data_IF_113743561438
#
_entry.id   IF_113743561438
#
_cell.length_a   1.000
_cell.length_b   1.000
_cell.length_c   1.000
_cell.angle_alpha   90.00
_cell.angle_beta   90.00
_cell.angle_gamma   90.00
#
_symmetry.space_group_name_H-M   'P 1'
#
loop_
_entity.id
_entity.type
_entity.pdbx_description
1 polymer ?
#
# COMPACT_ATOMS: atom_id res chain seq x y z
N UNK A 1 22.47 17.68 -2.49
CA UNK A 1 22.25 16.18 -2.26
C UNK A 1 20.77 16.01 -3.55
N UNK A 2 21.03 14.96 -4.15
CA UNK A 2 20.08 13.93 -5.07
C UNK A 2 19.13 13.77 -3.87
N UNK A 3 17.57 13.95 -4.95
CA UNK A 3 16.52 13.68 -3.74
C UNK A 3 16.46 12.11 -3.87
N UNK A 4 16.08 11.12 -2.82
CA UNK A 4 15.84 9.81 -2.64
C UNK A 4 14.67 9.50 -3.74
N UNK A 5 14.86 8.25 -3.91
CA UNK A 5 13.76 7.95 -5.00
C UNK A 5 12.52 7.04 -3.56
N UNK A 6 11.18 7.32 -4.41
CA UNK A 6 10.04 6.52 -3.95
C UNK A 6 10.29 5.29 -4.16
N UNK A 7 9.88 4.59 -3.34
CA UNK A 7 9.95 2.80 -4.00
C UNK A 7 8.39 2.21 -4.10
N UNK A 8 8.24 1.70 -5.52
CA UNK A 8 7.26 1.17 -5.94
C UNK A 8 6.99 -0.04 -5.48
N UNK A 9 6.26 -1.22 -5.04
CA UNK A 9 6.13 -2.81 -4.79
C UNK A 9 5.23 -3.23 -5.64
N UNK A 10 5.29 -3.76 -6.45
CA UNK A 10 4.47 -4.77 -7.21
C UNK A 10 4.10 -5.59 -7.32
N UNK A 11 3.10 -6.86 -7.00
CA UNK A 11 2.71 -8.03 -6.45
C UNK A 11 2.24 -8.69 -7.93
N UNK A 12 1.86 -8.04 -9.09
CA UNK A 12 1.44 -8.65 -10.08
C UNK A 12 2.16 -7.95 -11.62
N UNK A 13 2.86 -8.51 -12.41
CA UNK A 13 3.62 -8.21 -13.42
C UNK A 13 2.68 -6.86 -14.04
N UNK A 14 1.88 -7.96 -14.37
CA UNK A 14 0.61 -6.89 -15.53
C UNK A 14 -0.08 -5.55 -14.54
N UNK A 15 -0.01 -5.67 -13.29
CA UNK A 15 -0.19 -4.46 -12.46
C UNK A 15 0.08 -3.48 -13.12
N UNK A 16 -0.99 -2.19 -13.63
CA UNK A 16 -0.38 -0.77 -13.83
C UNK A 16 0.04 -0.03 -12.65
N UNK A 17 1.10 0.84 -13.15
CA UNK A 17 1.11 1.84 -12.25
C UNK A 17 0.36 2.52 -11.88
N UNK A 18 -0.78 2.69 -12.63
CA UNK A 18 -1.92 3.58 -12.89
C UNK A 18 -1.34 5.63 -13.30
N UNK A 19 -1.87 5.80 -12.00
CA UNK A 19 -1.64 7.85 -12.12
C UNK A 19 -0.27 7.75 -11.00
N UNK A 20 0.13 6.71 -10.48
CA UNK A 20 1.23 7.22 -9.72
C UNK A 20 2.30 7.93 -10.69
N UNK A 21 3.52 7.36 -11.66
CA UNK A 21 4.12 7.81 -12.15
C UNK A 21 4.07 9.03 -12.79
N UNK A 22 2.70 9.63 -13.51
CA UNK A 22 2.82 10.94 -14.31
C UNK A 22 2.60 11.99 -12.20
N UNK A 23 2.05 11.71 -11.69
CA UNK A 23 2.23 12.55 -10.39
C UNK A 23 3.27 12.45 -10.00
N UNK A 24 3.89 11.61 -9.84
CA UNK A 24 5.83 11.80 -9.36
C UNK A 24 6.51 12.62 -10.19
N UNK A 25 6.23 12.50 -11.37
CA UNK A 25 6.89 13.34 -12.67
C UNK A 25 6.64 14.50 -12.78
N UNK A 26 5.11 14.89 -12.11
CA UNK A 26 5.08 16.82 -12.05
C UNK A 26 5.37 16.96 -11.03
N UNK A 27 5.32 16.05 -9.66
CA UNK A 27 6.08 16.57 -8.45
C UNK A 27 7.96 16.53 -8.47
N UNK A 28 8.36 15.98 -9.73
CA UNK A 28 9.94 16.00 -9.52
C UNK A 28 10.34 15.19 -8.74
N UNK A 29 9.70 13.99 -8.41
CA UNK A 29 9.84 12.68 -7.33
C UNK A 29 10.77 12.08 -7.97
N UNK A 30 12.07 11.53 -7.79
CA UNK A 30 12.27 10.11 -8.69
C UNK A 30 12.02 8.97 -8.43
N UNK A 31 11.79 8.29 -8.49
CA UNK A 31 10.90 6.66 -8.39
C UNK A 31 11.55 5.58 -8.63
N UNK A 32 11.65 4.38 -8.68
CA UNK A 32 11.75 3.35 -8.80
C UNK A 32 10.78 1.85 -8.27
N UNK A 33 10.53 1.13 -9.21
CA UNK A 33 9.23 -0.05 -9.20
C UNK A 33 10.05 -1.20 -9.62
N UNK A 34 9.71 -2.36 -8.67
CA UNK A 34 9.90 -3.71 -8.36
C UNK A 34 9.00 -4.45 -8.58
N UNK A 35 8.85 -5.48 -8.76
CA UNK A 35 8.00 -6.48 -8.95
C UNK A 35 8.43 -8.07 -7.80
N UNK A 36 8.07 -7.95 -6.99
CA UNK A 36 7.95 -8.98 -5.90
C UNK A 36 7.43 -10.38 -6.68
N UNK A 37 6.56 -10.59 -7.15
CA UNK A 37 5.97 -11.84 -8.10
C UNK A 37 7.17 -12.13 -8.88
N UNK A 38 7.73 -11.43 -9.22
CA UNK A 38 9.60 -11.60 -10.27
C UNK A 38 10.57 -11.80 -9.21
N UNK A 39 10.21 -11.94 -7.66
CA UNK A 39 11.45 -11.98 -7.01
C UNK A 39 12.97 -10.49 -7.69
N UNK A 40 12.01 -9.60 -7.73
CA UNK A 40 13.03 -8.36 -7.50
C UNK A 40 13.06 -8.33 -6.12
N UNK A 41 14.49 -8.06 -5.56
CA UNK A 41 15.16 -7.24 -4.72
C UNK A 41 14.75 -6.26 -3.99
N UNK A 42 13.62 -6.10 -2.73
CA UNK A 42 13.48 -4.83 -1.80
C UNK A 42 14.97 -4.35 -1.83
N UNK A 43 14.34 -3.07 -1.71
CA UNK A 43 15.76 -2.28 -1.78
C UNK A 43 16.30 -2.35 -0.79
N UNK A 44 17.62 -1.40 -0.11
CA UNK A 44 18.09 -0.95 1.14
C UNK A 44 16.97 0.84 1.56
N UNK A 45 16.47 0.04 2.57
CA UNK A 45 16.09 1.31 3.43
C UNK A 45 16.50 2.89 3.17
N UNK A 46 17.95 2.64 3.04
CA UNK A 46 18.70 3.91 2.54
C UNK A 46 19.13 4.54 1.95
N UNK A 47 17.96 3.89 0.83
CA UNK A 47 17.61 4.41 -0.21
C UNK A 47 16.52 4.83 -1.08
N UNK A 48 15.81 4.86 0.46
CA UNK A 48 14.19 4.98 0.17
C UNK A 48 13.91 6.16 1.16
N UNK A 49 12.50 7.06 0.30
CA UNK A 49 12.38 8.22 0.18
C UNK A 49 10.76 8.09 0.88
N UNK A 50 9.98 6.94 0.63
CA UNK A 50 8.76 6.85 0.69
C UNK A 50 8.49 5.53 -0.09
N UNK A 51 7.57 4.54 0.08
CA UNK A 51 7.02 3.06 -0.17
C UNK A 51 5.66 3.36 -0.91
N UNK A 52 5.33 2.55 -2.08
CA UNK A 52 4.42 2.50 -2.72
C UNK A 52 3.94 1.44 -2.28
N UNK A 53 2.89 0.31 -2.29
CA UNK A 53 2.79 -0.88 -2.10
C UNK A 53 1.53 -0.81 -2.56
N UNK A 54 1.46 -1.49 -4.06
CA UNK A 54 0.26 -1.70 -4.77
C UNK A 54 -0.44 -3.22 -4.59
N UNK A 55 -1.51 -2.99 -5.33
CA UNK A 55 -2.46 -3.78 -5.46
C UNK A 55 -2.25 -5.37 -5.24
N UNK A 56 -3.13 -6.51 -5.95
CA UNK A 56 -2.61 -7.46 -6.48
C UNK A 56 -4.05 -8.72 -6.13
N UNK A 57 -3.77 -9.49 -6.61
CA UNK A 57 -5.09 -10.69 -6.45
C UNK A 57 -5.28 -11.47 -5.89
N UNK A 58 -3.82 -11.60 -4.68
CA UNK A 58 -3.43 -12.75 -3.68
C UNK A 58 -4.31 -12.22 -2.71
N UNK A 59 -4.53 -13.11 -1.71
CA UNK A 59 -4.76 -13.05 -0.21
C UNK A 59 -3.26 -12.37 0.15
N UNK A 60 -3.11 -11.70 1.55
CA UNK A 60 -2.41 -11.50 2.38
C UNK A 60 -1.79 -12.67 3.54
N UNK A 61 -2.56 -13.66 3.70
CA UNK A 61 -2.56 -14.86 4.08
C UNK A 61 -1.74 -16.05 2.97
N UNK A 62 -1.83 -15.87 1.69
CA UNK A 62 -1.19 -16.83 1.05
C UNK A 62 0.36 -16.86 0.87
N UNK A 63 1.11 -16.66 2.25
CA UNK A 63 2.23 -16.63 2.80
C UNK A 63 3.39 -17.99 2.36
N UNK A 64 2.16 -19.12 2.10
CA UNK A 64 3.33 -20.37 1.72
C UNK A 64 3.05 -21.08 -0.08
N UNK A 65 2.32 -20.56 -0.39
CA UNK A 65 2.13 -19.84 -1.89
C UNK A 65 3.25 -18.35 -2.54
N UNK A 66 3.39 -17.52 -1.76
CA UNK A 66 3.97 -16.43 -1.68
C UNK A 66 4.65 -15.65 -0.70
N UNK A 67 6.02 -16.18 -0.54
CA UNK A 67 6.82 -15.98 0.26
C UNK A 67 7.27 -14.78 0.32
N UNK A 68 7.16 -14.24 -0.36
CA UNK A 68 7.42 -12.40 -0.42
C UNK A 68 6.67 -11.97 0.56
N UNK A 69 5.20 -12.09 0.73
CA UNK A 69 4.45 -11.64 1.62
C UNK A 69 5.14 -11.19 3.41
N UNK A 70 5.79 -12.31 3.60
CA UNK A 70 6.71 -12.40 4.65
C UNK A 70 7.52 -10.82 4.69
N UNK A 71 8.60 -11.29 3.77
CA UNK A 71 9.60 -10.34 3.44
C UNK A 71 8.93 -9.02 3.79
N UNK A 72 7.99 -8.60 2.82
CA UNK A 72 7.37 -7.27 2.44
C UNK A 72 7.15 -6.85 4.08
N UNK A 73 5.91 -7.49 4.69
CA UNK A 73 5.55 -7.16 5.83
C UNK A 73 6.76 -6.96 7.11
N UNK A 74 8.04 -7.66 7.02
CA UNK A 74 9.09 -7.18 7.17
C UNK A 74 10.01 -5.64 7.49
N UNK A 75 9.93 -5.79 6.14
CA UNK A 75 10.30 -4.78 5.61
C UNK A 75 9.36 -3.11 5.74
N UNK A 76 8.03 -3.65 5.23
CA UNK A 76 7.54 -1.97 5.74
C UNK A 76 7.51 -2.10 7.54
N UNK A 77 7.33 -3.11 8.26
CA UNK A 77 7.87 -2.36 9.76
C UNK A 77 9.29 -2.17 9.83
N UNK A 78 10.51 -2.38 9.30
CA UNK A 78 11.41 -1.61 9.16
C UNK A 78 11.59 -0.32 9.07
N UNK A 79 10.40 -0.29 7.75
CA UNK A 79 10.60 1.33 7.09
C UNK A 79 9.39 1.94 8.11
N UNK A 80 8.61 1.75 8.49
CA UNK A 80 8.17 2.58 9.54
C UNK A 80 8.69 2.32 10.92
N UNK A 81 9.66 2.10 11.35
CA UNK A 81 10.54 2.17 12.32
C UNK A 81 11.73 3.20 12.53
N UNK A 82 11.95 2.89 10.86
CA UNK A 82 12.54 4.68 10.56
C UNK A 82 11.70 5.93 9.87
N UNK A 83 10.74 5.99 10.11
CA UNK A 83 10.17 7.17 9.97
C UNK A 83 9.95 6.92 8.49
N UNK A 84 9.91 6.19 7.89
CA UNK A 84 9.98 6.35 6.39
C UNK A 84 8.10 6.12 5.94
N UNK A 85 7.50 7.51 5.17
CA UNK A 85 6.26 7.28 4.56
C UNK A 85 6.30 5.92 3.81
N UNK A 86 4.56 5.13 4.05
CA UNK A 86 4.26 3.97 3.56
C UNK A 86 2.86 4.78 3.62
N UNK A 87 2.25 4.61 1.40
CA UNK A 87 1.36 4.65 1.11
C UNK A 87 1.03 2.93 0.39
N UNK A 88 -0.28 1.66 1.49
CA UNK A 88 -0.71 0.56 0.71
C UNK A 88 -1.92 1.05 0.18
N UNK A 89 -2.18 0.14 -0.85
CA UNK A 89 -3.45 0.14 -1.62
C UNK A 89 -3.60 -1.07 -1.77
N UNK A 90 -5.31 -1.57 -2.06
CA UNK A 90 -5.61 -2.94 -2.15
C UNK A 90 -4.90 -3.90 -1.00
N UNK A 91 -4.35 -4.82 -1.46
CA UNK A 91 -3.42 -5.89 -1.36
C UNK A 91 -2.24 -4.88 -0.63
N UNK A 92 -1.65 -4.18 -0.89
CA UNK A 92 -0.63 -3.42 0.17
C UNK A 92 -0.70 -3.05 1.53
N UNK A 93 -2.24 -2.15 1.58
CA UNK A 93 -2.85 -1.62 2.44
C UNK A 93 -3.09 -2.98 3.84
N UNK A 94 -3.42 -4.04 2.99
CA UNK A 94 -3.55 -5.52 3.79
C UNK A 94 -2.68 -5.96 4.68
N UNK A 95 -1.56 -6.21 3.55
CA UNK A 95 -0.05 -6.30 4.22
C UNK A 95 0.61 -5.57 5.21
N UNK A 96 0.53 -4.42 4.83
CA UNK A 96 0.74 -2.88 5.71
C UNK A 96 0.00 -3.11 7.01
N UNK A 97 -1.11 -3.56 7.28
CA UNK A 97 -2.14 -3.65 8.26
C UNK A 97 -1.40 -5.21 8.84
N UNK A 98 -1.66 -5.68 8.76
CA UNK A 98 -1.05 -7.79 8.96
C UNK A 98 0.44 -7.02 9.49
N UNK A 99 1.12 -6.45 9.01
CA UNK A 99 2.89 -6.01 9.14
C UNK A 99 2.64 -5.94 10.48
N UNK A 100 2.00 -5.19 11.57
CA UNK A 100 0.98 -4.45 12.42
C UNK A 100 -0.26 -5.37 13.23
N UNK A 101 -0.19 -6.43 13.50
CA UNK A 101 -0.75 -6.89 13.85
C UNK A 101 -2.54 -7.40 13.45
N UNK A 102 -2.76 -6.59 12.84
CA UNK A 102 -3.92 -6.32 12.16
C UNK A 102 -4.65 -7.67 11.23
N UNK A 103 -5.77 -8.29 11.95
CA UNK A 103 -6.38 -9.20 10.93
C UNK A 103 -7.36 -9.08 10.19
N UNK A 104 -6.74 -10.00 8.70
CA UNK A 104 -7.70 -9.50 7.51
C UNK A 104 -9.10 -10.76 7.55
N UNK A 105 -10.10 -10.03 7.02
CA UNK A 105 -11.61 -11.26 7.14
C UNK A 105 -11.67 -10.85 5.92
N UNK A 106 -12.50 -11.99 4.97
CA UNK A 106 -12.96 -11.87 4.36
C UNK A 106 -14.41 -11.08 4.52
N UNK A 107 -15.08 -9.92 2.99
CA UNK A 107 -15.99 -9.06 3.46
C UNK A 107 -17.09 -9.79 3.31
N UNK A 108 -18.27 -9.92 4.08
CA UNK A 108 -19.78 -10.54 3.98
C UNK A 108 -19.98 -10.31 2.49
N UNK A 109 -19.88 -9.01 1.45
CA UNK A 109 -19.97 -8.96 0.40
C UNK A 109 -19.04 -7.91 -0.50
N UNK A 110 -18.43 -8.76 -1.73
CA UNK A 110 -17.31 -8.15 -2.03
C UNK A 110 -17.99 -6.29 -2.69
N UNK A 111 -17.13 -5.82 -2.53
CA UNK A 111 -16.56 -4.10 -3.22
C UNK A 111 -16.13 -4.25 -4.73
N UNK A 112 -17.12 -3.83 -5.54
CA UNK A 112 -16.52 -4.05 -6.81
C UNK A 112 -17.27 -2.57 -7.88
N UNK A 113 -16.19 -2.20 -8.53
CA UNK A 113 -16.80 -1.21 -8.91
C UNK A 113 -16.34 0.46 -8.06
N UNK A 114 -17.37 1.17 -8.74
CA UNK A 114 -17.22 2.70 -8.30
C UNK A 114 -18.34 2.44 -6.87
N UNK A 115 -18.10 3.39 -5.58
CA UNK A 115 -18.84 2.51 -4.51
C UNK A 115 -18.10 4.16 -3.37
N UNK A 116 -19.55 4.27 -2.84
CA UNK A 116 -19.47 5.74 -2.18
C UNK A 116 -18.54 5.26 -0.66
N UNK A 117 -17.34 6.23 -0.11
CA UNK A 117 -17.17 6.00 1.51
C UNK A 117 -17.35 7.17 1.89
N UNK A 118 -17.85 6.97 3.35
CA UNK A 118 -17.92 8.42 4.36
C UNK A 118 -16.37 8.01 4.81
N UNK A 119 -15.60 9.23 5.13
CA UNK A 119 -14.57 9.83 5.76
C UNK A 119 -15.20 9.68 7.12
N UNK A 120 -14.47 9.16 8.12
CA UNK A 120 -14.74 8.78 9.41
C UNK A 120 -13.09 8.92 10.25
N UNK A 121 -13.60 9.32 11.37
CA UNK A 121 -12.60 9.87 12.36
C UNK A 121 -11.99 10.99 12.00
N UNK A 122 -10.91 11.82 12.17
CA UNK A 122 -9.97 12.76 11.85
C UNK A 122 -10.58 13.71 10.90
N UNK A 123 -11.73 14.13 10.91
CA UNK A 123 -12.43 15.05 9.88
C UNK A 123 -10.62 16.16 9.94
N UNK A 124 -9.79 16.74 10.28
CA UNK A 124 -8.92 17.61 10.43
C UNK A 124 -7.50 17.07 9.78
N UNK A 125 -7.63 15.36 9.63
CA UNK A 125 -6.43 14.80 8.37
C UNK A 125 -5.79 15.41 7.43
N UNK A 126 -4.40 15.97 7.73
CA UNK A 126 -4.18 16.83 6.10
C UNK A 126 -3.84 15.59 5.08
N UNK A 127 -3.88 14.55 4.99
CA UNK A 127 -3.66 13.99 3.92
C UNK A 127 -5.24 13.75 3.28
N UNK A 128 -6.48 13.95 4.10
CA UNK A 128 -7.45 13.91 3.79
C UNK A 128 -8.54 14.87 3.32
N UNK A 129 -8.08 15.83 4.16
CA UNK A 129 -8.60 17.44 3.70
C UNK A 129 -9.34 18.04 2.49
N UNK A 130 -8.61 17.89 1.40
CA UNK A 130 -9.17 17.75 -0.05
C UNK A 130 -9.74 16.82 -0.40
N UNK A 131 -9.81 15.94 0.03
CA UNK A 131 -10.72 14.28 -0.48
C UNK A 131 -11.95 14.19 -0.81
N UNK A 132 -12.73 15.37 -1.62
CA UNK A 132 -14.11 15.34 -1.22
C UNK A 132 -14.62 14.53 -2.75
N UNK A 133 -14.43 13.32 -3.14
CA UNK A 133 -14.98 12.88 -3.87
C UNK A 133 -16.02 11.94 -3.86
N UNK A 134 -17.25 11.69 -3.91
CA UNK A 134 -18.21 10.73 -4.29
C UNK A 134 -18.04 9.20 -3.84
N UNK A 135 -17.40 8.54 -4.90
CA UNK A 135 -17.24 7.18 -5.05
C UNK A 135 -15.67 7.14 -5.42
N UNK A 136 -15.30 6.24 -4.88
CA UNK A 136 -13.69 5.11 -5.14
C UNK A 136 -13.95 4.23 -5.22
N UNK A 137 -12.94 3.41 -6.44
CA UNK A 137 -13.09 2.24 -7.09
C UNK A 137 -12.76 1.53 -6.04
N UNK A 138 -13.39 0.24 -6.01
CA UNK A 138 -12.90 -0.92 -5.35
C UNK A 138 -12.96 -1.89 -5.96
N UNK A 139 -12.51 -3.11 -5.90
CA UNK A 139 -11.75 -4.42 -6.17
C UNK A 139 -11.33 -5.32 -4.86
N UNK A 140 -11.98 -5.90 -4.22
CA UNK A 140 -11.20 -6.32 -3.13
C UNK A 140 -12.15 -6.93 -2.52
N UNK A 141 -12.21 -8.35 -2.13
CA UNK A 141 -12.83 -9.78 -1.52
C UNK A 141 -12.20 -9.76 0.08
N UNK A 142 -11.66 -8.65 0.72
CA UNK A 142 -10.87 -8.88 1.96
C UNK A 142 -10.91 -7.49 2.37
N UNK A 143 -10.88 -7.27 3.49
CA UNK A 143 -10.87 -5.80 4.72
C UNK A 143 -9.98 -6.57 5.91
N UNK A 144 -9.79 -5.19 6.65
CA UNK A 144 -8.90 -5.43 7.86
C UNK A 144 -9.16 -4.83 9.27
N UNK A 145 -9.18 -5.09 10.34
CA UNK A 145 -9.10 -4.66 11.63
C UNK A 145 -8.21 -3.34 11.38
N UNK A 146 -8.68 -2.01 12.28
CA UNK A 146 -7.48 -1.08 12.41
C UNK A 146 -6.43 -1.77 13.08
N UNK A 147 -5.08 -1.43 12.43
CA UNK A 147 -3.81 -1.90 13.43
C UNK A 147 -4.00 -0.77 14.91
N UNK A 148 -3.19 -1.40 15.98
CA UNK A 148 -3.07 -0.84 17.08
C UNK A 148 -2.45 0.50 16.76
N UNK A 149 -3.13 1.62 17.30
CA UNK A 149 -2.25 2.88 17.21
C UNK A 149 -2.46 3.80 16.06
N UNK A 150 -3.61 2.79 15.21
CA UNK A 150 -4.33 3.77 13.68
C UNK A 150 -4.94 4.56 14.06
N UNK A 151 -5.01 5.63 13.24
CA UNK A 151 -6.32 6.38 13.12
C UNK A 151 -7.17 5.82 11.89
N UNK A 152 -8.43 5.71 12.05
CA UNK A 152 -9.20 5.57 11.25
C UNK A 152 -9.83 6.96 10.16
#
# INVERSE_FOLDING_TARGET
>A
MPLMPIWIIRHVDHERLGHIPSILDELKLPYHSISLSLNDPLPNLDEVSGIISMGGPMSAYDKDQHHWIEKEEAFLRSAHERDIPILGICLGGQILAQAFGAKIHKTPKCELGWLPLTKTGNQNNPLLKNLDLPDFFQLHYDVFDLPGGAVN
#
